data_IF_264818903407
#
_entry.id   IF_264818903407
#
_cell.length_a   1.000
_cell.length_b   1.000
_cell.length_c   1.000
_cell.angle_alpha   90.00
_cell.angle_beta   90.00
_cell.angle_gamma   90.00
#
_symmetry.space_group_name_H-M   'P 1'
#
loop_
_entity.id
_entity.type
_entity.pdbx_description
1 polymer ?
#
# COMPACT_ATOMS: atom_id res chain seq x y z
N UNK A 1 21.54 2.21 -0.06
CA UNK A 1 22.02 3.04 -2.05
C UNK A 1 21.07 4.02 -1.53
N UNK A 2 21.08 5.31 -2.34
CA UNK A 2 20.83 6.66 -2.62
C UNK A 2 20.21 6.78 -3.99
N UNK A 3 19.47 7.29 -4.41
CA UNK A 3 19.24 7.61 -5.75
C UNK A 3 18.39 8.82 -6.07
N UNK A 4 19.57 9.75 -6.71
CA UNK A 4 18.93 11.16 -6.71
C UNK A 4 18.20 11.47 -7.93
N UNK A 5 16.91 11.54 -7.42
CA UNK A 5 15.20 12.17 -8.50
C UNK A 5 14.94 13.45 -8.33
N UNK A 6 14.40 14.16 -9.45
CA UNK A 6 14.10 15.16 -9.62
C UNK A 6 12.54 15.39 -9.25
N UNK A 7 12.20 15.46 -8.53
CA UNK A 7 10.52 15.48 -7.58
C UNK A 7 10.14 16.98 -7.92
N UNK A 8 8.63 17.35 -8.49
CA UNK A 8 7.96 18.38 -8.35
C UNK A 8 8.37 19.15 -7.02
N UNK A 9 8.48 20.48 -7.09
CA UNK A 9 8.34 21.18 -5.39
C UNK A 9 7.13 21.54 -4.94
N UNK A 10 6.28 21.77 -5.55
CA UNK A 10 4.75 21.81 -5.80
C UNK A 10 4.25 20.73 -4.96
N UNK A 11 4.54 19.04 -5.65
CA UNK A 11 4.26 17.79 -5.10
C UNK A 11 4.88 17.74 -4.11
N UNK A 12 5.95 17.93 -3.67
CA UNK A 12 6.92 17.70 -2.47
C UNK A 12 6.29 18.48 -1.13
N UNK A 13 5.62 19.68 -1.32
CA UNK A 13 5.54 20.82 -0.17
C UNK A 13 4.20 20.29 -0.11
N UNK A 14 3.01 19.72 -0.96
CA UNK A 14 1.63 19.56 -0.68
C UNK A 14 1.83 17.89 0.61
N UNK A 15 2.50 16.88 -0.20
CA UNK A 15 3.00 15.84 0.74
C UNK A 15 3.05 16.40 1.86
N UNK A 16 4.05 17.18 2.35
CA UNK A 16 4.91 17.30 3.82
C UNK A 16 3.77 18.22 4.16
N UNK A 17 3.24 19.06 4.06
CA UNK A 17 1.89 19.29 4.58
C UNK A 17 1.25 18.45 4.92
N UNK A 18 0.56 16.95 4.51
CA UNK A 18 -0.04 16.15 4.87
C UNK A 18 0.72 15.10 5.85
N UNK A 19 1.86 15.26 5.65
CA UNK A 19 3.12 14.47 6.35
C UNK A 19 3.12 14.90 7.81
N UNK A 20 2.23 16.15 8.58
CA UNK A 20 2.38 16.33 9.81
C UNK A 20 4.11 15.88 10.21
N UNK A 21 4.67 16.64 10.17
CA UNK A 21 6.46 16.43 10.59
C UNK A 21 7.29 15.67 9.98
N UNK A 22 6.68 14.82 8.78
CA UNK A 22 7.82 14.09 8.74
C UNK A 22 9.29 14.65 7.39
N UNK A 23 9.92 14.34 7.73
CA UNK A 23 10.98 14.20 6.91
C UNK A 23 11.06 13.96 5.43
N UNK A 24 11.54 14.58 4.52
CA UNK A 24 11.58 14.24 3.36
C UNK A 24 11.85 13.18 2.71
N UNK A 25 12.72 12.34 3.07
CA UNK A 25 13.28 11.10 3.08
C UNK A 25 12.46 10.07 3.42
N UNK A 26 11.58 10.08 4.61
CA UNK A 26 10.54 9.30 5.20
C UNK A 26 9.48 8.99 4.44
N UNK A 27 9.07 10.38 3.91
CA UNK A 27 7.82 10.71 3.16
C UNK A 27 7.82 9.73 2.11
N UNK A 28 9.25 10.13 1.34
CA UNK A 28 9.68 9.02 0.06
C UNK A 28 9.24 7.99 0.28
N UNK A 29 9.98 7.37 1.53
CA UNK A 29 9.80 5.70 1.52
C UNK A 29 8.33 5.17 2.31
N UNK A 30 7.62 6.29 2.89
CA UNK A 30 6.30 6.08 3.28
C UNK A 30 5.56 5.62 1.56
N UNK A 31 5.62 6.91 0.67
CA UNK A 31 5.27 7.06 -0.53
C UNK A 31 5.01 5.50 -1.00
N UNK A 32 6.65 4.80 -1.46
CA UNK A 32 7.28 4.34 -1.91
C UNK A 32 6.49 2.58 -1.85
N UNK A 33 6.30 2.58 -0.55
CA UNK A 33 5.45 1.35 0.64
C UNK A 33 4.10 1.35 0.17
N UNK A 34 3.24 2.83 -0.01
CA UNK A 34 2.18 2.86 -0.16
C UNK A 34 2.01 2.56 -1.46
N UNK A 35 2.50 2.62 -2.76
CA UNK A 35 2.38 2.25 -3.99
C UNK A 35 2.42 0.94 -4.46
N UNK A 36 3.44 0.66 -3.43
CA UNK A 36 3.21 -1.14 -3.22
C UNK A 36 2.64 -1.75 -2.86
N UNK A 37 2.43 -0.99 -1.92
CA UNK A 37 1.03 -1.96 -1.24
C UNK A 37 -0.19 -1.77 -2.18
N UNK A 38 -0.57 -0.65 -2.68
CA UNK A 38 -1.74 -0.19 -3.74
C UNK A 38 -1.83 -1.27 -5.17
N UNK A 39 -0.38 -1.50 -5.73
CA UNK A 39 -0.38 -2.61 -6.97
C UNK A 39 -0.82 -4.11 -6.42
N UNK A 40 0.26 -3.92 -5.33
CA UNK A 40 -0.40 -5.68 -4.82
C UNK A 40 -1.72 -5.92 -4.24
N UNK A 41 -2.27 -5.28 -3.42
CA UNK A 41 -3.96 -5.13 -3.78
C UNK A 41 -4.78 -4.90 -4.96
N UNK A 42 -4.24 -4.56 -5.84
CA UNK A 42 -5.17 -4.45 -7.07
C UNK A 42 -4.72 -6.00 -8.20
N UNK A 43 -3.40 -6.58 -7.48
CA UNK A 43 -3.53 -8.40 -8.19
C UNK A 43 -4.30 -8.94 -6.87
N UNK A 44 -4.53 -8.60 -5.63
CA UNK A 44 -5.59 -9.37 -5.30
C UNK A 44 -6.90 -9.83 -5.73
N UNK A 45 -7.44 -8.22 -6.71
CA UNK A 45 -8.50 -8.53 -7.99
C UNK A 45 -8.35 -9.99 -8.68
N UNK A 46 -7.09 -10.18 -8.88
CA UNK A 46 -7.16 -11.24 -9.78
C UNK A 46 -7.07 -12.77 -9.32
N UNK A 47 -7.14 -12.67 -8.16
CA UNK A 47 -7.39 -13.63 -7.13
C UNK A 47 -8.92 -14.64 -7.46
N UNK A 48 -9.99 -13.54 -7.58
CA UNK A 48 -11.60 -13.63 -7.50
C UNK A 48 -11.82 -14.79 -8.41
N UNK A 49 -12.32 -15.80 -8.08
CA UNK A 49 -13.12 -16.81 -8.76
C UNK A 49 -11.97 -17.74 -9.05
N UNK A 50 -10.58 -17.52 -8.79
CA UNK A 50 -9.28 -18.52 -8.53
C UNK A 50 -9.40 -19.34 -7.42
N UNK A 51 -10.33 -18.90 -6.18
CA UNK A 51 -10.10 -19.72 -5.47
C UNK A 51 -11.38 -20.58 -5.24
N UNK A 52 -11.22 -21.80 -4.98
CA UNK A 52 -11.91 -23.06 -4.59
C UNK A 52 -11.86 -23.09 -3.28
N UNK A 53 -13.45 -22.53 -2.67
CA UNK A 53 -13.46 -22.98 -1.42
C UNK A 53 -13.78 -24.22 -0.97
N UNK A 54 -13.60 -25.00 -0.07
CA UNK A 54 -14.60 -26.57 0.32
C UNK A 54 -16.17 -26.07 0.33
N UNK A 55 -16.90 -26.98 -0.07
CA UNK A 55 -17.92 -26.54 0.41
C UNK A 55 -18.41 -26.91 2.05
N UNK A 56 -17.67 -27.86 2.35
CA UNK A 56 -17.82 -28.11 3.74
C UNK A 56 -17.82 -27.15 4.83
N UNK A 57 -16.41 -26.55 4.41
CA UNK A 57 -15.99 -25.40 5.23
C UNK A 57 -16.67 -24.49 6.07
N UNK A 58 -16.96 -24.67 7.33
CA UNK A 58 -17.77 -23.99 8.30
C UNK A 58 -17.21 -22.72 9.04
N UNK A 59 -16.87 -21.29 8.85
CA UNK A 59 -16.26 -20.53 9.22
C UNK A 59 -16.68 -19.65 10.32
N UNK A 60 -17.95 -20.51 10.89
CA UNK A 60 -18.58 -19.81 12.08
C UNK A 60 -17.80 -20.72 13.33
N UNK A 61 -17.34 -21.72 13.07
CA UNK A 61 -16.62 -22.40 14.20
C UNK A 61 -15.46 -21.55 14.89
N UNK A 62 -14.46 -20.97 14.64
CA UNK A 62 -13.96 -19.84 14.70
C UNK A 62 -14.48 -18.43 15.87
N UNK A 63 -15.54 -18.73 15.79
CA UNK A 63 -16.83 -17.17 16.84
C UNK A 63 -17.62 -18.01 17.83
N UNK A 64 -16.93 -19.13 18.42
CA UNK A 64 -16.85 -19.49 19.33
C UNK A 64 -15.65 -19.40 20.25
#
# INVERSE_FOLDING_TARGET
>A
MTVALNIDDALLEEALALGNQTPPDALVEIALKEYIQRRKRLKLIELFGTIEYDPNYNYKTQRR
#
